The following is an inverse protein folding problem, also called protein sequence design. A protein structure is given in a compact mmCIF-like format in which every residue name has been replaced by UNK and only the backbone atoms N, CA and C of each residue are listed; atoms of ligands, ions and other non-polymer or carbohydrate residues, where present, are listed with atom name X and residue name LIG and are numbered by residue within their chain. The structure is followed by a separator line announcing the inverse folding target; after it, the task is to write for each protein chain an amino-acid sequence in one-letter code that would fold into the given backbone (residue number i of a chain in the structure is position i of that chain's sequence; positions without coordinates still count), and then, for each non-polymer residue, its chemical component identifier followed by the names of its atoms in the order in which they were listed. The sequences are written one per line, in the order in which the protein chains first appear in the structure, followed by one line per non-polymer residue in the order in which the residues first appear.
data_IF_472130390769
#
_entry.id   IF_472130390769
#
_cell.length_a   1.000
_cell.length_b   1.000
_cell.length_c   1.000
_cell.angle_alpha   90.00
_cell.angle_beta   90.00
_cell.angle_gamma   90.00
#
_symmetry.space_group_name_H-M   'P 1'
#
loop_
_entity.id
_entity.type
_entity.pdbx_description
1 polymer ?
#
# COMPACT_ATOMS: atom_id res chain seq x y z
N UNK A 1 13.12 88.54 -18.84
CA UNK A 1 13.86 87.44 -19.62
C UNK A 1 12.91 86.80 -20.30
N UNK A 2 12.45 87.08 -21.85
CA UNK A 2 11.99 86.16 -23.01
C UNK A 2 13.17 85.64 -23.70
N UNK A 3 13.30 84.78 -24.59
CA UNK A 3 11.70 84.40 -25.63
C UNK A 3 11.90 82.79 -25.97
N UNK A 4 10.79 82.80 -26.30
CA UNK A 4 9.83 81.55 -27.70
C UNK A 4 9.97 80.47 -27.84
N UNK A 5 9.76 79.28 -28.42
CA UNK A 5 8.47 79.70 -29.16
C UNK A 5 7.68 77.85 -29.71
N UNK A 6 6.50 77.90 -29.52
CA UNK A 6 5.42 77.98 -30.82
C UNK A 6 5.46 76.97 -31.45
N UNK A 7 4.37 76.48 -31.79
CA UNK A 7 3.91 75.48 -32.27
C UNK A 7 4.60 74.70 -34.03
N UNK A 8 3.65 73.52 -34.29
CA UNK A 8 2.78 73.03 -35.18
C UNK A 8 2.58 71.25 -35.20
N UNK A 9 1.45 70.77 -34.37
CA UNK A 9 0.40 70.13 -35.36
C UNK A 9 0.80 69.54 -36.39
N UNK A 10 0.34 67.94 -36.22
CA UNK A 10 -0.51 67.36 -36.82
C UNK A 10 -1.41 65.89 -36.67
N UNK A 11 -2.36 65.93 -37.28
CA UNK A 11 -3.60 64.46 -37.10
C UNK A 11 -2.66 63.69 -37.60
N UNK A 12 -2.46 62.32 -37.72
CA UNK A 12 -3.37 61.01 -38.14
C UNK A 12 -3.55 60.19 -37.46
N UNK A 13 -4.73 59.92 -37.86
CA UNK A 13 -5.39 58.23 -37.57
C UNK A 13 -4.70 57.23 -37.98
N UNK A 14 -4.88 56.05 -37.24
CA UNK A 14 -5.21 54.55 -37.83
C UNK A 14 -5.17 53.65 -36.92
N UNK A 15 -5.55 52.94 -36.40
CA UNK A 15 -5.48 51.30 -36.20
C UNK A 15 -5.01 50.57 -34.87
N UNK A 16 -5.94 50.28 -33.89
CA UNK A 16 -6.13 48.78 -33.64
C UNK A 16 -4.78 48.06 -33.76
N UNK A 17 -4.46 47.28 -32.08
CA UNK A 17 -4.46 45.59 -32.14
C UNK A 17 -4.14 45.68 -30.56
N UNK A 18 -5.08 45.16 -30.08
CA UNK A 18 -5.32 44.47 -28.36
C UNK A 18 -3.72 43.70 -28.08
N UNK A 19 -3.75 43.90 -26.99
CA UNK A 19 -2.82 43.12 -25.97
C UNK A 19 -3.32 42.63 -24.34
N UNK A 20 -3.98 41.52 -25.08
CA UNK A 20 -4.60 40.83 -23.89
C UNK A 20 -3.24 40.32 -23.06
N UNK A 21 -3.23 40.78 -21.72
CA UNK A 21 -2.21 40.65 -20.86
C UNK A 21 -3.35 38.57 -20.48
N UNK A 22 -2.44 37.65 -20.64
CA UNK A 22 -2.52 36.50 -20.79
C UNK A 22 -2.50 36.51 -19.07
N UNK A 23 -3.50 35.85 -18.42
CA UNK A 23 -3.22 35.56 -16.98
C UNK A 23 -2.54 33.88 -16.95
N UNK A 24 -1.24 34.18 -16.47
CA UNK A 24 -0.47 32.81 -15.82
C UNK A 24 -1.29 32.74 -14.29
N UNK A 25 -2.03 31.56 -14.44
CA UNK A 25 -3.52 31.29 -13.38
C UNK A 25 -2.73 29.94 -13.39
N UNK A 26 -2.52 29.23 -14.33
CA UNK A 26 -2.77 27.55 -14.08
C UNK A 26 -1.59 26.96 -13.03
N UNK A 27 -0.67 27.39 -12.92
CA UNK A 27 0.18 26.38 -11.62
C UNK A 27 0.06 26.63 -10.38
N UNK A 28 -0.26 27.84 -10.11
CA UNK A 28 -0.80 28.67 -9.09
C UNK A 28 -2.03 28.01 -8.09
N UNK A 29 -3.03 27.38 -9.00
CA UNK A 29 -3.99 26.88 -8.35
C UNK A 29 -3.93 25.57 -8.13
N UNK A 30 -3.06 24.50 -8.99
CA UNK A 30 -2.90 23.38 -8.41
C UNK A 30 -2.15 23.04 -7.22
N UNK A 31 -1.15 23.82 -7.23
CA UNK A 31 -0.73 23.77 -5.53
C UNK A 31 -1.39 24.47 -4.73
N UNK A 32 -2.07 25.32 -4.57
CA UNK A 32 -2.97 25.45 -3.76
C UNK A 32 -4.16 24.37 -2.90
N UNK A 33 -4.42 23.79 -4.26
CA UNK A 33 -5.50 22.82 -4.21
C UNK A 33 -4.73 21.40 -3.15
N UNK A 34 -3.99 21.31 -3.62
CA UNK A 34 -3.09 20.22 -3.22
C UNK A 34 -2.77 20.18 -1.72
N UNK A 35 -2.28 21.90 -1.46
CA UNK A 35 -2.43 22.07 0.24
C UNK A 35 -2.95 21.97 0.85
N UNK A 36 -4.49 22.17 0.58
CA UNK A 36 -6.03 21.82 0.94
C UNK A 36 -5.73 20.54 1.45
N UNK A 37 -5.62 20.13 0.05
CA UNK A 37 -6.29 18.51 0.79
C UNK A 37 -4.96 17.67 1.79
N UNK A 38 -3.90 17.64 1.70
CA UNK A 38 -2.75 17.66 2.71
C UNK A 38 -3.27 17.97 3.92
N UNK A 39 -3.57 19.17 3.87
CA UNK A 39 -4.42 19.62 5.50
C UNK A 39 -5.06 19.23 5.99
N UNK A 40 -6.17 18.94 5.05
CA UNK A 40 -7.55 18.72 5.50
C UNK A 40 -7.27 16.85 5.98
N UNK A 41 -6.21 16.18 5.29
CA UNK A 41 -6.04 14.79 5.45
C UNK A 41 -5.30 14.92 6.99
N UNK A 42 -4.05 15.48 6.92
CA UNK A 42 -3.73 15.57 8.27
C UNK A 42 -4.02 16.32 10.13
N UNK A 43 -5.17 16.79 9.37
CA UNK A 43 -6.07 17.40 10.50
C UNK A 43 -6.73 15.92 11.05
N UNK A 44 -7.48 15.57 9.86
CA UNK A 44 -8.30 14.25 9.92
C UNK A 44 -7.86 13.05 10.65
N UNK A 45 -6.53 12.91 10.24
CA UNK A 45 -5.71 12.01 11.08
C UNK A 45 -5.00 11.97 12.18
N UNK A 46 -4.85 13.03 12.50
CA UNK A 46 -4.37 13.74 13.83
C UNK A 46 -5.22 13.75 14.64
N UNK A 47 -6.74 14.35 14.45
CA UNK A 47 -7.98 13.87 15.38
C UNK A 47 -7.78 12.74 16.05
N UNK A 48 -8.24 11.74 14.66
CA UNK A 48 -8.69 10.51 15.36
C UNK A 48 -7.48 9.52 15.80
N UNK A 49 -6.35 9.90 14.90
CA UNK A 49 -5.23 8.93 16.02
C UNK A 49 -5.12 9.61 17.56
N UNK A 50 -5.14 10.23 17.60
CA UNK A 50 -5.13 11.38 18.62
C UNK A 50 -5.99 10.61 20.25
N UNK A 51 -7.33 10.58 19.57
CA UNK A 51 -8.74 9.37 20.50
C UNK A 51 -8.56 8.60 20.31
N UNK A 52 -7.63 7.47 19.47
CA UNK A 52 -7.38 5.77 19.50
C UNK A 52 -6.15 6.31 20.84
N UNK A 53 -5.37 6.82 20.45
CA UNK A 53 -3.91 6.64 21.19
C UNK A 53 -4.11 7.02 22.72
N UNK A 54 -5.39 7.79 22.86
CA UNK A 54 -5.94 8.49 24.44
C UNK A 54 -6.27 6.96 24.87
N UNK A 55 -7.55 6.60 24.12
CA UNK A 55 -8.11 5.35 24.50
C UNK A 55 -7.65 4.70 24.83
N UNK A 56 -6.65 3.71 23.69
CA UNK A 56 -5.94 2.58 24.12
C UNK A 56 -4.65 2.71 25.17
N UNK A 57 -4.56 3.84 25.24
CA UNK A 57 -3.35 4.07 26.69
C UNK A 57 -3.95 3.90 27.63
N UNK A 58 -5.34 4.68 28.12
CA UNK A 58 -6.29 4.60 28.67
C UNK A 58 -7.19 3.06 29.51
N UNK A 59 -7.26 2.76 28.35
CA UNK A 59 -7.39 0.83 27.83
C UNK A 59 -6.07 0.20 28.95
N UNK A 60 -5.07 0.41 28.43
CA UNK A 60 -4.21 -0.79 28.78
C UNK A 60 -3.09 -0.51 30.28
N UNK A 61 -3.02 1.23 30.89
CA UNK A 61 -2.62 1.49 31.54
C UNK A 61 -3.63 2.64 32.40
N UNK A 62 -4.40 2.49 32.96
CA UNK A 62 -5.75 3.26 33.70
C UNK A 62 -4.97 4.48 33.58
N UNK A 63 -5.58 5.33 35.60
CA UNK A 63 -4.89 6.83 35.50
C UNK A 63 -3.43 6.73 35.52
N UNK A 64 -2.57 6.12 35.14
CA UNK A 64 -1.11 5.84 34.83
C UNK A 64 -0.55 6.13 33.39
N UNK A 65 -1.18 6.21 32.51
CA UNK A 65 -1.50 6.34 31.55
C UNK A 65 -0.53 7.59 30.59
N UNK A 66 -1.01 9.27 31.31
CA UNK A 66 -0.37 9.84 31.29
C UNK A 66 1.79 9.91 31.90
N UNK A 67 1.89 8.82 32.17
CA UNK A 67 3.18 8.56 32.96
C UNK A 67 4.16 8.11 32.02
N UNK A 68 3.14 7.08 31.23
CA UNK A 68 3.52 5.91 30.16
C UNK A 68 3.99 6.41 28.99
N UNK A 69 2.90 7.67 28.17
CA UNK A 69 2.77 7.73 26.77
C UNK A 69 4.33 9.11 26.81
N UNK A 70 4.55 8.54 25.67
CA UNK A 70 6.00 8.88 25.31
C UNK A 70 6.31 10.70 25.13
N UNK A 71 5.26 11.14 24.09
CA UNK A 71 4.69 12.97 24.38
C UNK A 71 3.13 12.62 25.43
N UNK A 72 3.37 14.01 26.28
CA UNK A 72 2.06 14.41 26.57
C UNK A 72 1.65 15.26 25.82
N UNK A 73 0.21 15.18 25.70
CA UNK A 73 -1.39 15.68 24.93
C UNK A 73 -0.74 16.83 25.72
N UNK A 74 -1.11 18.34 24.30
CA UNK A 74 -1.80 18.21 23.34
C UNK A 74 -0.65 17.76 22.63
N UNK A 75 -1.14 17.05 21.37
CA UNK A 75 -0.49 16.57 20.47
C UNK A 75 -0.57 16.89 19.27
N UNK A 76 0.94 17.04 18.33
CA UNK A 76 0.86 17.23 17.01
C UNK A 76 0.58 16.27 16.16
N UNK A 77 0.26 16.12 15.04
CA UNK A 77 0.78 14.60 14.15
C UNK A 77 1.67 14.10 14.06
N UNK A 78 2.90 14.92 14.50
CA UNK A 78 4.10 13.66 14.35
C UNK A 78 4.09 13.26 16.01
N UNK A 79 3.71 13.87 16.58
CA UNK A 79 3.96 13.30 18.02
C UNK A 79 3.19 12.43 18.33
N UNK A 80 1.91 12.08 17.69
CA UNK A 80 1.05 11.12 18.07
C UNK A 80 1.83 9.60 17.16
N UNK A 81 2.04 10.00 16.12
CA UNK A 81 2.68 9.01 14.97
C UNK A 81 3.81 8.20 16.04
N UNK A 82 4.90 9.08 16.37
CA UNK A 82 6.10 8.69 17.39
C UNK A 82 5.27 7.77 18.73
N UNK A 83 4.31 8.20 19.58
CA UNK A 83 3.52 8.04 20.18
C UNK A 83 3.65 6.36 19.67
N UNK A 84 3.12 6.06 18.40
CA UNK A 84 1.98 4.65 18.35
C UNK A 84 3.42 4.14 18.17
N UNK A 85 4.56 3.96 17.09
CA UNK A 85 5.78 3.41 17.15
C UNK A 85 6.25 3.59 18.54
N UNK A 86 6.36 4.18 19.48
CA UNK A 86 6.94 3.63 21.01
C UNK A 86 5.94 2.45 21.61
N UNK A 87 4.60 2.93 21.20
CA UNK A 87 3.94 2.29 22.36
C UNK A 87 3.23 1.05 21.26
N UNK A 88 3.79 0.84 20.00
CA UNK A 88 3.28 -0.17 19.19
C UNK A 88 3.04 -2.02 19.71
N UNK A 89 4.31 -1.90 20.52
CA UNK A 89 4.15 -3.90 20.71
C UNK A 89 3.65 -3.97 21.73
N UNK A 90 3.65 -2.63 23.43
CA UNK A 90 2.70 -2.88 24.00
C UNK A 90 1.43 -2.96 24.50
N UNK A 91 0.92 -1.65 23.49
CA UNK A 91 -0.28 -1.35 23.36
C UNK A 91 -0.89 -1.70 21.75
N UNK A 92 -0.76 -1.79 20.88
CA UNK A 92 -1.70 -1.92 19.40
C UNK A 92 -1.71 -3.11 19.01
N UNK A 93 -0.34 -3.62 19.09
CA UNK A 93 0.59 -4.83 18.92
C UNK A 93 -0.24 -5.61 19.40
N UNK A 94 -0.81 -6.02 20.59
CA UNK A 94 -1.54 -7.24 20.74
C UNK A 94 -3.03 -7.26 20.55
N UNK A 95 -3.37 -6.52 19.59
CA UNK A 95 -4.90 -6.41 18.69
C UNK A 95 -5.00 -6.04 17.72
N UNK A 96 -4.05 -5.34 16.85
CA UNK A 96 -3.78 -5.20 15.69
C UNK A 96 -2.10 -6.08 14.77
N UNK A 97 -2.16 -6.63 13.96
CA UNK A 97 -1.09 -7.18 13.75
C UNK A 97 0.36 -6.21 13.22
N UNK A 98 1.27 -6.71 13.69
CA UNK A 98 2.66 -6.25 13.70
C UNK A 98 3.34 -6.25 13.06
N UNK A 99 2.58 -6.05 12.06
CA UNK A 99 3.48 -5.95 10.43
C UNK A 99 2.97 -4.25 10.32
N UNK A 100 1.92 -3.63 10.77
CA UNK A 100 1.23 -2.38 10.32
C UNK A 100 1.89 -1.37 10.99
N UNK A 101 2.74 -1.72 12.24
CA UNK A 101 3.61 -1.03 11.88
C UNK A 101 4.39 -0.08 10.97
N UNK A 102 4.92 -0.69 10.21
CA UNK A 102 5.53 -0.33 8.79
C UNK A 102 4.47 0.56 8.30
N UNK A 103 2.98 0.88 8.47
CA UNK A 103 2.14 1.55 7.71
C UNK A 103 2.31 3.14 8.86
N UNK A 104 2.48 3.07 9.96
CA UNK A 104 3.01 3.82 10.80
C UNK A 104 4.04 4.70 10.55
N UNK A 105 5.27 3.90 10.00
CA UNK A 105 6.51 4.28 9.79
C UNK A 105 6.29 5.18 8.50
N UNK A 106 5.83 4.30 7.82
CA UNK A 106 5.93 5.03 5.92
C UNK A 106 5.10 6.44 6.33
N UNK A 107 3.74 6.52 7.18
CA UNK A 107 2.84 8.04 7.40
C UNK A 107 4.13 9.30 7.78
N UNK A 108 4.98 8.56 9.01
CA UNK A 108 5.58 9.56 10.12
C UNK A 108 6.43 9.91 9.03
N UNK A 109 7.18 9.00 7.85
CA UNK A 109 7.90 9.48 6.84
C UNK A 109 7.57 10.58 6.06
N UNK A 110 6.03 10.50 5.27
CA UNK A 110 5.86 10.92 4.55
C UNK A 110 5.16 12.21 4.64
N UNK A 111 4.23 12.65 5.90
CA UNK A 111 3.74 13.42 6.58
C UNK A 111 4.79 14.36 7.42
N UNK A 112 5.95 13.96 8.10
CA UNK A 112 6.46 14.65 9.09
C UNK A 112 7.80 14.68 8.40
N UNK A 113 8.58 13.66 7.92
CA UNK A 113 9.47 13.95 7.70
C UNK A 113 10.24 14.37 6.23
N UNK A 114 9.05 14.06 4.98
CA UNK A 114 9.19 14.24 3.90
C UNK A 114 7.81 15.48 3.44
N UNK A 115 8.10 16.01 2.57
CA UNK A 115 7.18 16.52 1.70
C UNK A 115 6.62 15.61 0.85
N UNK A 116 5.39 15.83 1.09
CA UNK A 116 4.81 14.82 -0.16
C UNK A 116 4.30 15.69 -1.65
N UNK A 117 5.52 15.19 -2.78
CA UNK A 117 5.14 15.71 -3.90
C UNK A 117 4.32 14.99 -4.65
N UNK A 118 3.41 15.68 -5.21
CA UNK A 118 2.63 15.31 -6.48
C UNK A 118 1.45 14.83 -5.58
N UNK A 119 0.66 13.91 -6.76
CA UNK A 119 -1.11 13.38 -5.92
C UNK A 119 -0.88 12.02 -5.91
N UNK A 120 0.50 11.24 -6.59
CA UNK A 120 0.73 9.74 -6.66
C UNK A 120 1.01 9.64 -5.14
N UNK A 121 1.99 10.36 -4.60
CA UNK A 121 2.51 9.88 -3.14
C UNK A 121 1.42 10.73 -2.55
N UNK A 122 0.58 11.81 -2.61
CA UNK A 122 -0.75 11.80 -1.53
C UNK A 122 -1.68 10.62 -1.51
N UNK A 123 -2.06 10.21 -2.69
CA UNK A 123 -2.90 9.47 -3.05
C UNK A 123 -2.78 8.02 -2.15
N UNK A 124 -1.55 7.92 -1.90
CA UNK A 124 -0.95 6.44 -1.58
C UNK A 124 -0.62 6.69 -0.14
N UNK A 125 -0.25 7.83 0.68
CA UNK A 125 -0.42 8.00 1.80
C UNK A 125 -2.38 8.26 2.69
N UNK A 126 -3.29 8.65 1.64
CA UNK A 126 -4.17 8.73 1.53
C UNK A 126 -4.39 7.50 2.02
N UNK A 127 -4.15 6.17 0.80
CA UNK A 127 -4.80 5.11 0.78
C UNK A 127 -4.03 4.26 2.45
N UNK A 128 -2.88 4.78 2.51
CA UNK A 128 -2.39 3.70 3.90
C UNK A 128 -2.72 4.66 5.05
N UNK A 129 -3.30 5.44 4.91
CA UNK A 129 -4.50 6.11 6.12
C UNK A 129 -5.67 5.31 6.53
N UNK A 130 -5.84 5.13 5.35
CA UNK A 130 -7.27 4.36 5.09
C UNK A 130 -7.58 3.03 5.74
N UNK A 131 -6.43 2.57 5.21
CA UNK A 131 -6.08 1.04 5.78
C UNK A 131 -6.01 1.11 7.30
N UNK A 132 -4.86 1.72 7.99
CA UNK A 132 -4.38 1.71 9.19
C UNK A 132 -5.72 1.84 9.84
N UNK A 133 -7.05 3.13 9.25
CA UNK A 133 -8.10 3.19 10.24
C UNK A 133 -9.23 1.85 10.43
N UNK A 134 -9.21 1.06 8.72
CA UNK A 134 -9.98 0.36 8.61
C UNK A 134 -9.81 -0.88 10.11
N UNK A 135 -8.61 -0.78 10.13
CA UNK A 135 -7.66 -2.29 11.09
C UNK A 135 -8.33 -1.49 12.57
N UNK A 136 -8.23 -0.29 12.62
CA UNK A 136 -8.49 0.26 14.17
C UNK A 136 -10.19 -0.51 13.88
N UNK A 137 -10.78 -0.42 12.99
CA UNK A 137 -12.28 -0.51 13.14
C UNK A 137 -12.64 -1.75 13.80
N UNK A 138 -12.12 -2.70 13.49
CA UNK A 138 -12.45 -4.23 13.77
C UNK A 138 -12.39 -4.18 15.51
N UNK A 139 -11.57 -3.20 16.03
CA UNK A 139 -11.86 -2.92 17.77
C UNK A 139 -13.09 -2.02 18.17
N UNK A 140 -13.11 -0.73 17.60
CA UNK A 140 -14.08 0.02 18.68
C UNK A 140 -14.30 0.98 17.40
N UNK A 141 -15.52 1.22 17.25
CA UNK A 141 -16.00 2.94 16.99
C UNK A 141 -15.03 4.41 17.00
N UNK A 142 -14.51 4.40 18.69
CA UNK A 142 -13.73 5.24 19.19
C UNK A 142 -14.82 6.14 19.06
N UNK A 143 -16.06 6.25 19.38
CA UNK A 143 -16.86 7.96 20.10
C UNK A 143 -17.26 8.66 18.71
N UNK A 144 -17.34 7.48 17.21
CA UNK A 144 -17.60 7.59 16.23
C UNK A 144 -16.28 8.57 15.52
N UNK A 145 -15.62 9.12 16.38
CA UNK A 145 -14.20 10.18 15.19
C UNK A 145 -13.75 9.00 14.10
N UNK A 146 -13.40 7.58 14.53
CA UNK A 146 -13.05 6.60 13.63
C UNK A 146 -14.02 6.57 12.12
N UNK A 147 -15.36 6.51 11.98
CA UNK A 147 -16.12 6.63 11.13
C UNK A 147 -15.82 7.94 10.79
N UNK A 148 -15.75 9.25 11.26
CA UNK A 148 -16.03 10.75 10.35
C UNK A 148 -14.83 10.66 9.68
N UNK A 149 -13.42 10.14 10.13
CA UNK A 149 -12.47 9.79 9.76
C UNK A 149 -12.27 9.59 8.29
N UNK A 150 -12.66 7.99 8.50
CA UNK A 150 -12.68 7.43 6.72
C UNK A 150 -13.93 7.91 5.92
N UNK A 151 -14.95 8.72 6.63
CA UNK A 151 -15.40 9.09 5.57
C UNK A 151 -14.57 10.29 4.59
N UNK A 152 -13.81 10.96 5.43
CA UNK A 152 -13.16 12.04 5.07
C UNK A 152 -12.36 11.60 4.13
N UNK A 153 -11.27 10.21 4.63
CA UNK A 153 -10.39 9.92 3.85
C UNK A 153 -11.03 9.53 2.41
N UNK A 154 -12.13 9.09 2.14
CA UNK A 154 -12.76 8.22 0.93
C UNK A 154 -13.48 9.59 -0.07
N UNK A 155 -13.42 10.76 1.01
CA UNK A 155 -13.51 12.06 0.19
C UNK A 155 -12.78 12.17 -0.15
N UNK A 156 -11.35 12.45 0.47
CA UNK A 156 -10.39 13.13 -0.71
C UNK A 156 -9.71 12.11 -1.91
N UNK A 157 -9.35 10.56 -1.47
CA UNK A 157 -9.35 9.81 -2.09
C UNK A 157 -10.49 10.15 -3.43
N UNK A 158 -11.02 9.91 -3.54
CA UNK A 158 -12.17 10.61 -4.48
C UNK A 158 -11.49 11.77 -5.55
N UNK A 159 -11.80 12.81 -4.34
CA UNK A 159 -11.67 14.02 -5.17
C UNK A 159 -9.73 14.55 -5.71
N UNK A 160 -8.71 13.53 -4.97
CA UNK A 160 -7.63 13.23 -5.82
C UNK A 160 -7.96 12.37 -7.25
N UNK A 161 -8.80 11.57 -7.22
CA UNK A 161 -8.99 10.36 -8.68
C UNK A 161 -9.80 11.52 -9.69
N UNK A 162 -10.31 12.17 -9.35
CA UNK A 162 -11.24 13.63 -9.93
C UNK A 162 -10.23 14.59 -10.24
N UNK A 163 -9.33 15.03 -9.86
CA UNK A 163 -7.74 15.88 -10.42
C UNK A 163 -7.22 15.51 -11.25
N UNK A 164 -6.79 14.24 -11.00
CA UNK A 164 -5.70 13.39 -12.11
C UNK A 164 -7.00 13.29 -13.32
N UNK A 165 -7.88 13.14 -13.57
CA UNK A 165 -8.76 13.18 -14.96
C UNK A 165 -8.67 14.26 -15.89
N UNK A 166 -8.93 15.21 -14.88
CA UNK A 166 -9.40 16.32 -15.80
C UNK A 166 -8.04 17.05 -16.10
N UNK A 167 -6.75 16.28 -15.89
CA UNK A 167 -5.61 16.62 -16.40
C UNK A 167 -5.62 16.10 -17.93
N UNK A 168 -6.18 15.15 -18.53
CA UNK A 168 -6.30 15.00 -19.96
C UNK A 168 -6.99 15.59 -21.05
N UNK A 169 -7.78 16.79 -20.99
CA UNK A 169 -8.76 17.02 -21.99
C UNK A 169 -8.44 17.97 -22.88
N UNK A 170 -7.56 19.01 -22.00
CA UNK A 170 -7.20 20.23 -22.30
C UNK A 170 -6.25 20.56 -23.61
N UNK A 171 -5.93 19.41 -24.39
CA UNK A 171 -5.00 19.57 -25.27
C UNK A 171 -5.48 19.19 -26.58
N UNK A 172 -7.10 18.96 -26.80
CA UNK A 172 -7.41 18.30 -28.38
C UNK A 172 -8.12 19.14 -29.25
N UNK A 173 -8.40 20.51 -28.63
CA UNK A 173 -8.79 21.37 -29.29
C UNK A 173 -8.44 22.68 -30.13
N UNK A 174 -7.72 21.83 -31.02
CA UNK A 174 -7.38 23.31 -31.90
C UNK A 174 -6.48 22.26 -33.26
N UNK A 175 -7.85 21.48 -34.04
CA UNK A 175 -7.09 21.22 -35.67
C UNK A 175 -8.25 20.38 -36.10
N UNK A 176 -9.73 20.68 -36.05
CA UNK A 176 -10.55 19.82 -37.00
C UNK A 176 -11.79 20.90 -37.40
N UNK A 177 -11.74 21.93 -37.58
CA UNK A 177 -12.41 22.10 -38.97
C UNK A 177 -11.46 22.45 -40.31
N UNK A 178 -12.10 22.40 -41.33
CA UNK A 178 -11.83 22.86 -43.13
C UNK A 178 -11.30 21.42 -43.63
N UNK A 179 -11.75 20.58 -43.79
CA UNK A 179 -12.02 20.44 -45.63
C UNK A 179 -12.88 19.20 -45.68
N UNK A 180 -14.05 19.59 -46.49
CA UNK A 180 -15.04 18.60 -47.36
C UNK A 180 -14.59 17.86 -48.64
N UNK A 181 -15.32 16.96 -48.46
CA UNK A 181 -15.98 16.53 -49.76
C UNK A 181 -15.15 16.34 -51.11
N UNK A 182 -14.44 15.33 -51.60
CA UNK A 182 -15.16 14.36 -52.80
C UNK A 182 -14.49 13.03 -52.84
N UNK A 183 -15.16 12.16 -53.82
CA UNK A 183 -15.91 11.22 -53.95
C UNK A 183 -14.60 10.23 -54.91
N UNK A 184 -13.98 8.93 -55.05
CA UNK A 184 -13.82 7.72 -56.35
C UNK A 184 -13.84 6.48 -55.14
N UNK A 185 -14.53 5.90 -56.59
CA UNK A 185 -14.88 4.12 -55.99
C UNK A 185 -13.56 3.41 -56.51
N UNK A 186 -13.51 2.14 -55.94
CA UNK A 186 -12.70 0.71 -56.31
C UNK A 186 -11.34 0.50 -55.90
N UNK A 187 -11.29 -1.30 -55.64
CA UNK A 187 -12.25 -2.01 -55.37
C UNK A 187 -10.89 -3.26 -55.15
N UNK A 188 -11.22 -3.95 -54.07
CA UNK A 188 -10.98 -5.78 -53.72
C UNK A 188 -9.56 -5.65 -53.70
N UNK A 189 -9.39 -6.32 -52.38
CA UNK A 189 -8.72 -7.39 -51.87
C UNK A 189 -7.19 -7.50 -51.49
N UNK A 190 -6.19 -7.85 -50.63
CA UNK A 190 -6.21 -8.31 -49.84
C UNK A 190 -5.33 -8.72 -48.36
N UNK A 191 -5.65 -9.95 -47.26
CA UNK A 191 -5.80 -10.03 -46.05
C UNK A 191 -4.18 -9.62 -45.37
N UNK A 192 -4.14 -9.34 -44.44
CA UNK A 192 -3.40 -9.01 -43.46
C UNK A 192 -2.41 -10.34 -42.97
N UNK A 193 -1.27 -10.43 -42.68
CA UNK A 193 -0.79 -9.69 -41.40
C UNK A 193 1.14 -10.06 -41.29
N UNK A 194 1.73 -8.96 -40.01
CA UNK A 194 2.70 -9.17 -39.51
C UNK A 194 3.75 -9.51 -40.42
N UNK A 195 5.00 -8.56 -39.48
CA UNK A 195 5.45 -8.67 -38.36
C UNK A 195 6.59 -7.52 -38.36
N UNK A 196 7.14 -6.65 -37.09
CA UNK A 196 8.41 -5.97 -36.52
C UNK A 196 7.97 -4.46 -36.41
N UNK A 197 7.36 -3.82 -35.61
CA UNK A 197 7.98 -3.19 -34.23
C UNK A 197 8.94 -1.71 -34.34
N UNK A 198 8.48 -0.99 -34.45
CA UNK A 198 9.39 0.55 -34.07
C UNK A 198 8.31 1.49 -33.03
N UNK A 199 9.03 1.22 -31.41
CA UNK A 199 8.95 2.75 -30.54
C UNK A 199 7.66 2.86 -29.85
N UNK A 200 7.86 2.74 -28.86
CA UNK A 200 7.32 3.72 -27.58
C UNK A 200 6.69 4.82 -27.34
N UNK A 201 5.71 4.89 -27.06
CA UNK A 201 4.39 5.25 -26.60
C UNK A 201 3.39 5.06 -25.61
N UNK A 202 3.61 4.95 -24.75
CA UNK A 202 2.82 3.97 -23.72
C UNK A 202 1.29 5.42 -23.07
N UNK A 203 0.00 5.05 -23.75
CA UNK A 203 -1.13 5.49 -23.45
C UNK A 203 -1.42 5.63 -21.84
N UNK A 204 -2.08 6.85 -21.57
CA UNK A 204 -2.96 7.13 -20.80
C UNK A 204 -3.72 5.57 -20.12
N UNK A 205 -3.26 5.39 -18.78
CA UNK A 205 -4.49 3.87 -18.51
C UNK A 205 -5.30 4.91 -17.13
N UNK A 206 -6.48 4.59 -17.63
CA UNK A 206 -7.70 4.30 -16.61
C UNK A 206 -7.05 3.90 -15.34
N UNK A 207 -8.24 3.35 -14.54
CA UNK A 207 -7.50 2.78 -13.16
C UNK A 207 -8.04 1.06 -14.01
N UNK A 208 -6.95 0.27 -14.27
CA UNK A 208 -7.27 -0.71 -15.16
C UNK A 208 -7.90 -1.87 -14.47
N UNK A 209 -8.38 -2.85 -14.65
CA UNK A 209 -8.88 -4.07 -14.43
C UNK A 209 -7.46 -4.91 -13.36
N UNK A 210 -5.72 -4.28 -14.08
CA UNK A 210 -5.30 -4.89 -13.72
C UNK A 210 -4.61 -4.12 -12.01
N UNK A 211 -4.92 -3.18 -11.94
CA UNK A 211 -4.62 -2.31 -10.48
C UNK A 211 -6.00 -3.51 -9.68
N UNK A 212 -6.67 -3.50 -9.88
CA UNK A 212 -7.54 -4.45 -8.71
C UNK A 212 -7.68 -6.01 -8.70
N UNK A 213 -6.60 -6.28 -9.99
CA UNK A 213 -6.34 -7.80 -9.53
C UNK A 213 -4.78 -7.78 -9.13
N UNK A 214 -3.92 -6.67 -9.25
CA UNK A 214 -2.15 -6.90 -8.35
C UNK A 214 -2.82 -6.95 -6.95
N UNK A 215 -4.33 -6.50 -6.15
CA UNK A 215 -4.48 -6.12 -5.11
C UNK A 215 -5.51 -7.54 -4.66
N UNK A 216 -5.84 -8.02 -5.65
CA UNK A 216 -6.30 -10.01 -5.40
C UNK A 216 -5.68 -10.97 -5.35
N UNK A 217 -4.23 -10.89 -6.23
CA UNK A 217 -3.15 -11.13 -6.06
C UNK A 217 -2.17 -10.94 -4.12
N UNK A 218 -2.01 -9.75 -4.22
CA UNK A 218 -1.98 -9.28 -2.88
C UNK A 218 -2.78 -10.03 -1.38
N UNK A 219 -3.77 -9.66 -1.93
CA UNK A 219 -4.91 -10.63 -0.50
C UNK A 219 -4.74 -11.61 -0.65
N UNK A 220 -4.58 -12.59 -1.49
CA UNK A 220 -4.24 -14.26 -1.84
C UNK A 220 -2.82 -14.39 -0.60
N UNK A 221 -1.71 -13.57 -1.15
CA UNK A 221 -0.18 -13.44 -0.74
C UNK A 221 -0.36 -13.52 1.28
N UNK A 222 -1.48 -12.36 1.51
CA UNK A 222 -1.58 -12.24 2.52
C UNK A 222 -2.63 -13.47 3.63
N UNK A 223 -3.27 -13.78 3.36
CA UNK A 223 -4.48 -14.68 3.35
C UNK A 223 -3.75 -16.17 3.89
N UNK A 224 -2.80 -16.55 2.75
CA UNK A 224 -1.57 -17.64 3.42
C UNK A 224 -1.02 -17.08 4.40
N UNK A 225 -0.29 -15.86 4.25
CA UNK A 225 0.66 -15.22 5.12
C UNK A 225 -0.34 -15.49 6.96
N UNK A 226 -1.26 -15.01 7.39
CA UNK A 226 -1.97 -14.88 8.16
C UNK A 226 -2.58 -16.57 8.13
N UNK A 227 -2.64 -17.84 7.78
CA UNK A 227 -2.86 -18.88 7.71
C UNK A 227 -1.87 -19.51 8.32
N UNK A 228 -0.61 -19.43 7.74
CA UNK A 228 0.45 -19.48 8.68
C UNK A 228 0.59 -19.27 9.97
N UNK A 229 0.49 -17.96 9.80
CA UNK A 229 0.40 -17.29 11.28
C UNK A 229 -0.50 -18.27 12.27
N UNK A 230 -1.81 -18.42 12.14
CA UNK A 230 -2.67 -19.03 12.77
C UNK A 230 -2.12 -20.63 13.19
N UNK A 231 -1.77 -20.84 11.96
CA UNK A 231 -1.54 -22.71 12.49
C UNK A 231 0.13 -22.67 12.93
N UNK A 232 0.93 -21.64 12.60
CA UNK A 232 2.38 -21.66 13.55
C UNK A 232 2.26 -21.40 15.19
N UNK A 233 0.78 -20.78 15.45
CA UNK A 233 0.49 -20.63 16.87
C UNK A 233 0.01 -21.78 17.61
N UNK A 234 -0.80 -22.18 16.82
CA UNK A 234 -1.65 -23.13 17.69
C UNK A 234 -0.60 -24.54 17.65
N UNK A 235 0.34 -24.68 16.78
CA UNK A 235 1.09 -25.99 16.93
C UNK A 235 2.37 -25.18 18.20
N UNK A 236 2.96 -24.38 18.04
CA UNK A 236 3.90 -23.91 19.06
C UNK A 236 3.06 -23.89 20.27
N UNK A 237 1.79 -24.16 20.41
CA UNK A 237 0.87 -23.90 22.13
C UNK A 237 0.96 -25.44 22.12
N UNK A 238 0.26 -26.49 21.53
CA UNK A 238 0.37 -27.72 21.56
C UNK A 238 1.50 -28.70 21.67
N UNK A 239 2.53 -27.98 21.13
CA UNK A 239 4.29 -28.50 21.12
C UNK A 239 4.87 -28.05 22.58
N UNK A 240 4.67 -26.97 23.28
CA UNK A 240 5.18 -26.63 24.57
C UNK A 240 5.02 -27.83 25.70
N UNK A 241 5.78 -28.09 25.56
CA UNK A 241 6.17 -29.34 26.38
C UNK A 241 6.39 -28.83 27.74
N UNK A 242 6.83 -27.65 28.34
CA UNK A 242 6.83 -27.50 29.31
C UNK A 242 5.89 -27.40 30.40
N UNK A 243 4.88 -27.70 29.22
CA UNK A 243 3.05 -27.61 30.16
C UNK A 243 2.57 -28.75 30.21
N UNK A 244 3.33 -29.65 29.70
CA UNK A 244 3.01 -30.97 29.64
C UNK A 244 3.37 -31.49 30.39
N UNK A 245 1.92 -32.66 31.63
CA UNK A 245 2.70 -33.66 32.37
C UNK A 245 3.25 -34.78 32.13
N UNK A 246 3.86 -35.38 32.60
CA UNK A 246 4.52 -36.92 32.04
C UNK A 246 3.72 -37.71 31.88
N UNK A 247 2.63 -37.49 31.87
CA UNK A 247 1.13 -38.42 31.90
C UNK A 247 0.05 -38.09 30.78
N UNK A 248 0.80 -37.49 29.76
CA UNK A 248 -0.29 -36.95 28.52
C UNK A 248 -0.44 -38.17 27.40
N UNK A 249 -1.12 -37.88 26.99
CA UNK A 249 -1.95 -38.37 25.55
C UNK A 249 -0.38 -38.07 24.69
N UNK A 250 0.05 -39.58 24.42
CA UNK A 250 1.14 -39.42 23.26
C UNK A 250 0.50 -38.93 21.73
N UNK A 251 -0.50 -39.34 21.51
CA UNK A 251 -1.46 -39.38 20.01
C UNK A 251 -1.72 -37.65 19.96
N UNK A 252 -1.74 -36.98 21.12
CA UNK A 252 -2.24 -35.61 20.98
C UNK A 252 -0.18 -34.52 20.32
N UNK A 253 0.50 -35.23 21.19
CA UNK A 253 1.94 -34.76 20.88
C UNK A 253 2.22 -35.24 19.74
N UNK A 254 2.13 -36.47 19.13
CA UNK A 254 2.74 -36.85 17.44
C UNK A 254 1.93 -36.69 16.57
N UNK A 255 0.51 -35.76 16.76
CA UNK A 255 -0.06 -35.28 16.03
C UNK A 255 0.29 -33.69 15.70
N UNK A 256 0.79 -32.80 16.77
CA UNK A 256 1.23 -31.63 17.13
C UNK A 256 2.49 -31.69 16.03
N UNK A 257 3.59 -32.90 16.33
CA UNK A 257 4.61 -32.87 15.96
C UNK A 257 4.14 -32.74 14.77
N UNK A 258 3.91 -33.82 13.95
CA UNK A 258 3.40 -34.08 12.59
C UNK A 258 3.41 -32.47 12.35
N UNK A 259 2.32 -31.76 12.77
CA UNK A 259 1.81 -30.07 12.49
C UNK A 259 2.88 -29.51 12.32
N UNK A 260 4.18 -29.62 13.13
CA UNK A 260 5.59 -29.09 13.48
C UNK A 260 6.18 -29.25 12.01
N UNK A 261 6.42 -30.50 11.14
CA UNK A 261 7.16 -30.52 10.54
C UNK A 261 6.28 -30.19 9.09
N UNK A 262 4.90 -30.55 9.22
CA UNK A 262 4.14 -29.93 7.94
C UNK A 262 4.31 -28.51 7.85
N UNK A 263 4.45 -27.75 8.91
CA UNK A 263 4.58 -26.00 8.96
C UNK A 263 6.04 -26.02 8.33
N UNK A 264 6.91 -26.51 9.14
CA UNK A 264 8.61 -26.59 8.70
C UNK A 264 8.62 -26.95 6.45
N UNK A 265 7.98 -27.66 6.27
CA UNK A 265 7.91 -28.00 4.61
C UNK A 265 6.95 -26.74 4.40
N UNK A 266 6.10 -26.45 4.48
CA UNK A 266 5.17 -25.02 4.20
C UNK A 266 6.26 -23.99 3.77
N UNK A 267 6.54 -23.60 5.00
CA UNK A 267 7.40 -22.23 5.44
C UNK A 267 8.77 -22.48 4.62
N UNK A 268 9.25 -23.29 4.25
CA UNK A 268 10.37 -23.52 3.28
C UNK A 268 9.85 -23.24 2.01
N UNK A 269 8.81 -23.63 1.54
CA UNK A 269 8.67 -24.00 -0.05
C UNK A 269 8.05 -22.34 -0.33
N UNK A 270 7.69 -21.94 0.70
CA UNK A 270 7.60 -20.71 0.40
C UNK A 270 8.56 -20.06 0.59
N UNK A 271 9.11 -19.81 1.29
CA UNK A 271 10.26 -19.06 1.58
C UNK A 271 11.50 -19.18 0.04
N UNK A 272 11.64 -20.52 -0.17
CA UNK A 272 12.51 -20.98 -1.72
C UNK A 272 11.62 -20.19 -2.53
N UNK A 273 10.61 -20.34 -2.79
CA UNK A 273 9.55 -19.88 -4.31
C UNK A 273 9.51 -18.37 -4.36
N UNK A 274 9.52 -17.58 -2.56
CA UNK A 274 9.54 -16.33 -2.78
C UNK A 274 11.37 -15.78 -2.84
N UNK A 275 11.87 -16.33 -2.52
CA UNK A 275 13.56 -15.92 -2.58
C UNK A 275 14.27 -15.96 -3.98
N UNK A 276 13.65 -17.06 -4.69
CA UNK A 276 14.00 -17.21 -6.30
C UNK A 276 13.55 -15.82 -6.88
N UNK A 277 11.84 -15.62 -6.80
CA UNK A 277 11.66 -14.42 -7.11
C UNK A 277 12.21 -13.01 -6.85
N UNK A 278 12.41 -12.59 -5.74
CA UNK A 278 13.28 -11.60 -5.05
C UNK A 278 14.85 -11.33 -6.03
N UNK A 279 15.32 -12.38 -6.47
CA UNK A 279 16.75 -12.35 -7.33
C UNK A 279 16.36 -11.05 -8.42
N UNK A 280 17.38 -10.59 -8.57
CA UNK A 280 17.49 -9.56 -9.59
C UNK A 280 16.84 -9.65 -10.99
N UNK A 281 17.48 -10.82 -11.37
CA UNK A 281 16.94 -11.02 -12.88
C UNK A 281 16.05 -12.64 -12.85
N UNK A 282 15.30 -12.55 -11.91
CA UNK A 282 14.03 -13.24 -11.92
C UNK A 282 13.14 -13.71 -13.03
N UNK A 283 13.61 -14.82 -13.73
CA UNK A 283 12.33 -15.42 -15.29
C UNK A 283 11.47 -15.91 -14.61
N UNK A 284 10.64 -15.64 -15.04
CA UNK A 284 8.81 -15.91 -15.52
C UNK A 284 9.16 -17.39 -15.26
N UNK A 285 9.80 -18.40 -15.30
CA UNK A 285 9.72 -20.00 -14.41
C UNK A 285 10.18 -19.54 -12.92
N UNK A 286 10.77 -18.69 -12.58
CA UNK A 286 10.79 -18.63 -10.60
C UNK A 286 9.37 -18.35 -10.20
N UNK A 287 8.85 -17.06 -11.26
CA UNK A 287 8.05 -16.92 -10.52
C UNK A 287 6.57 -17.95 -10.74
N UNK A 288 6.65 -18.52 -11.95
CA UNK A 288 6.11 -20.15 -11.94
C UNK A 288 5.66 -20.95 -11.04
N UNK A 289 7.32 -20.92 -10.26
CA UNK A 289 7.23 -21.98 -9.31
C UNK A 289 6.79 -21.60 -7.98
N UNK A 290 6.34 -20.04 -7.40
CA UNK A 290 5.76 -19.87 -6.32
C UNK A 290 4.45 -19.53 -7.05
N UNK A 291 3.90 -19.93 -8.47
CA UNK A 291 2.34 -19.47 -8.42
C UNK A 291 2.00 -20.54 -8.06
N UNK A 292 2.56 -21.70 -9.05
CA UNK A 292 2.33 -23.54 -8.64
C UNK A 292 1.63 -23.63 -6.99
N UNK A 293 3.04 -23.06 -6.52
CA UNK A 293 2.79 -23.30 -4.86
C UNK A 293 1.24 -22.92 -4.43
N UNK A 294 1.45 -21.21 -5.08
CA UNK A 294 -0.02 -20.41 -4.44
C UNK A 294 -1.09 -21.25 -4.88
N UNK A 295 -1.15 -21.93 -5.97
CA UNK A 295 -2.41 -22.54 -6.79
C UNK A 295 -2.77 -24.06 -6.13
N UNK A 296 -1.08 -24.87 -5.99
CA UNK A 296 -1.74 -25.99 -5.13
C UNK A 296 -1.97 -26.50 -4.11
N UNK A 297 -1.52 -25.27 -3.39
CA UNK A 297 -2.25 -25.38 -1.71
C UNK A 297 -3.82 -25.46 -1.64
N UNK A 298 -4.11 -26.69 -1.19
CA UNK A 298 -5.43 -27.33 -0.93
C UNK A 298 -6.51 -25.84 -0.68
N UNK A 299 -5.68 -25.09 -0.22
CA UNK A 299 -6.78 -23.50 0.73
C UNK A 299 -7.06 -22.85 -0.77
N UNK A 300 -6.78 -22.67 -1.97
CA UNK A 300 -6.77 -22.14 -2.57
C UNK A 300 -7.45 -22.53 -3.96
N UNK A 301 -8.60 -23.02 -3.88
CA UNK A 301 -9.50 -23.37 -4.88
C UNK A 301 -10.29 -22.36 -5.56
N UNK A 302 -9.84 -21.00 -5.53
CA UNK A 302 -10.60 -19.87 -5.77
C UNK A 302 -9.47 -18.99 -6.32
N UNK A 303 -8.08 -19.32 -6.71
CA UNK A 303 -7.36 -18.37 -7.32
C UNK A 303 -7.70 -18.21 -9.31
N UNK A 304 -8.42 -16.75 -8.98
CA UNK A 304 -8.89 -16.13 -9.93
C UNK A 304 -7.52 -15.05 -10.58
N UNK A 305 -6.14 -15.70 -10.82
CA UNK A 305 -5.31 -14.87 -11.61
C UNK A 305 -4.16 -15.47 -12.35
N UNK A 306 -3.79 -15.50 -13.35
CA UNK A 306 -2.41 -16.32 -13.64
C UNK A 306 -1.25 -15.94 -13.68
N UNK A 307 -0.44 -16.80 -13.88
CA UNK A 307 1.16 -16.76 -13.73
C UNK A 307 1.71 -15.28 -14.52
N UNK A 308 1.32 -14.87 -16.23
CA UNK A 308 1.44 -14.18 -15.92
C UNK A 308 0.80 -12.58 -15.12
N UNK A 309 -0.18 -12.71 -14.73
CA UNK A 309 -0.64 -11.52 -13.89
C UNK A 309 0.32 -11.42 -12.51
N UNK A 310 0.34 -12.30 -12.07
CA UNK A 310 1.72 -12.10 -10.74
C UNK A 310 2.73 -11.79 -10.85
N UNK A 311 3.53 -12.54 -12.13
CA UNK A 311 5.09 -12.19 -12.72
C UNK A 311 4.99 -10.59 -12.97
N UNK A 312 3.46 -9.64 -13.54
CA UNK A 312 3.51 -8.25 -13.98
C UNK A 312 3.21 -7.12 -12.56
N UNK A 313 2.81 -8.21 -11.40
CA UNK A 313 2.73 -7.69 -10.49
C UNK A 313 4.04 -7.26 -9.15
N UNK A 314 4.57 -8.81 -9.79
CA UNK A 314 6.25 -8.79 -8.72
C UNK A 314 7.14 -7.92 -9.16
N UNK A 315 6.78 -8.14 -10.62
CA UNK A 315 7.94 -6.90 -11.50
C UNK A 315 7.71 -5.40 -10.92
N UNK A 316 6.49 -4.84 -10.43
CA UNK A 316 6.35 -4.00 -9.99
C UNK A 316 7.47 -3.62 -8.74
N UNK A 317 7.92 -2.59 -8.73
CA UNK A 317 9.14 -2.13 -7.17
C UNK A 317 8.52 -1.93 -5.78
N UNK A 318 7.39 -1.79 -5.88
CA UNK A 318 6.44 -1.50 -4.98
C UNK A 318 5.95 -3.02 -4.07
N UNK A 319 5.53 -3.91 -5.19
CA UNK A 319 4.92 -5.16 -4.59
C UNK A 319 6.63 -6.12 -4.25
N UNK A 320 7.50 -5.75 -4.68
CA UNK A 320 8.49 -6.24 -4.92
C UNK A 320 9.49 -6.37 -3.33
N UNK A 321 9.46 -4.83 -2.95
CA UNK A 321 9.87 -4.43 -1.78
C UNK A 321 8.57 -5.21 -0.05
N UNK A 322 7.54 -5.29 -0.59
CA UNK A 322 6.44 -5.60 0.12
C UNK A 322 7.14 -7.14 0.23
N UNK A 323 7.15 -7.63 -0.85
CA UNK A 323 7.63 -9.16 -0.52
C UNK A 323 9.12 -9.59 -0.07
N UNK A 324 9.97 -8.54 -0.15
CA UNK A 324 10.89 -8.51 1.00
C UNK A 324 11.42 -8.50 1.86
N UNK A 325 9.97 -7.68 2.48
CA UNK A 325 9.99 -7.61 3.91
C UNK A 325 9.24 -8.65 4.75
N UNK A 326 8.18 -9.70 3.67
CA UNK A 326 7.67 -10.96 3.85
C UNK A 326 8.69 -11.67 3.81
N UNK A 327 9.38 -11.76 2.94
CA UNK A 327 10.52 -12.74 3.21
C UNK A 327 11.13 -12.85 4.51
N UNK A 328 11.63 -11.81 4.48
CA UNK A 328 12.37 -11.21 6.17
C UNK A 328 11.95 -11.98 7.49
N UNK A 329 10.12 -11.52 7.43
CA UNK A 329 9.27 -12.61 8.57
C UNK A 329 9.31 -13.98 8.54
N UNK A 330 9.23 -14.24 7.29
CA UNK A 330 9.26 -16.01 6.51
C UNK A 330 10.76 -16.75 7.53
N UNK A 331 11.95 -16.03 6.79
CA UNK A 331 12.64 -16.54 7.76
C UNK A 331 13.47 -16.34 9.19
N UNK A 332 12.10 -15.30 9.23
CA UNK A 332 11.88 -15.64 11.40
C UNK A 332 11.89 -16.85 11.69
N UNK A 333 10.27 -16.99 11.09
CA UNK A 333 9.77 -17.55 11.11
C UNK A 333 10.23 -19.37 10.94
N UNK A 334 10.72 -19.61 9.69
CA UNK A 334 11.48 -21.00 9.80
C UNK A 334 12.54 -20.91 10.66
N UNK A 335 13.41 -19.69 11.50
CA UNK A 335 14.37 -20.10 11.99
C UNK A 335 13.32 -20.69 13.54
N UNK A 336 12.51 -19.81 14.00
CA UNK A 336 11.71 -20.05 15.49
C UNK A 336 11.06 -21.53 15.17
N UNK A 337 10.80 -22.15 13.92
CA UNK A 337 10.14 -22.98 13.72
C UNK A 337 11.16 -24.21 13.92
N UNK A 338 12.69 -24.07 13.19
CA UNK A 338 13.55 -24.49 13.42
C UNK A 338 14.18 -24.70 14.89
N UNK A 339 14.21 -24.23 15.90
CA UNK A 339 14.38 -23.88 17.10
C UNK A 339 13.56 -24.90 17.85
N UNK A 340 11.68 -25.07 17.56
CA UNK A 340 11.36 -25.23 18.22
C UNK A 340 11.64 -26.65 17.96
N UNK A 341 11.79 -27.30 16.56
CA UNK A 341 11.89 -29.06 16.24
C UNK A 341 12.78 -29.74 16.96
N UNK A 342 13.64 -28.16 16.95
CA UNK A 342 15.17 -29.07 17.39
C UNK A 342 15.19 -29.37 18.88
N UNK A 343 14.75 -28.19 19.65
CA UNK A 343 14.24 -28.54 21.19
C UNK A 343 13.06 -29.65 21.18
N UNK A 344 12.48 -29.92 20.63
CA UNK A 344 11.32 -31.12 20.97
C UNK A 344 11.86 -31.94 20.79
N UNK A 345 12.67 -32.44 19.06
CA UNK A 345 13.87 -33.33 19.07
C UNK A 345 14.26 -33.75 20.45
N UNK A 346 15.50 -32.71 20.78
CA UNK A 346 16.13 -32.97 22.26
C UNK A 346 15.10 -33.99 23.22
N UNK A 347 13.92 -32.62 23.61
CA UNK A 347 13.15 -33.43 24.64
C UNK A 347 12.49 -34.70 24.67
N UNK A 348 11.83 -35.19 23.39
CA UNK A 348 11.26 -36.65 22.99
C UNK A 348 12.98 -37.48 23.06
N UNK A 349 13.90 -37.39 22.71
CA UNK A 349 15.08 -38.49 23.18
C UNK A 349 15.27 -37.68 25.19
N UNK A 350 15.30 -37.32 25.49
CA UNK A 350 15.71 -36.99 26.79
C UNK A 350 14.53 -37.69 28.15
N UNK A 351 13.00 -37.78 27.21
CA UNK A 351 12.24 -38.58 27.92
C UNK A 351 11.87 -39.87 27.44
N UNK A 352 12.84 -40.51 26.58
CA UNK A 352 12.79 -42.12 25.74
C UNK A 352 11.55 -41.99 25.27
N UNK A 353 10.93 -41.30 24.81
CA UNK A 353 9.87 -41.34 23.18
C UNK A 353 10.13 -42.07 21.83
N UNK A 354 11.50 -42.46 21.80
CA UNK A 354 11.86 -42.48 20.89
C UNK A 354 13.34 -43.52 21.06
#
# INVERSE_FOLDING_TARGET
MTPQGTIISEDTSNNKWGKDKYPKKTEKSSTNRLSEIIFDMEKSLGDVLSSILETELKIAFGDLWLEVVYHKPPWTLANVLECYKKHWMAVFGQFISRSLISTIEYLYAHLCKGKIIGYSTLRNVLWESKILLEMFSSRSTYDGFLSQALAQMNKLLKTVEEMESCKGENSKDILKSNLGNDTCEKMEDVILSEDTQTEDKSPLREPSAQENRHMEIWSLLENVWNRINVFSFEIFQKVDLSAIPPTSNMSSFQEAFMGLQKLMSTVNEILAGIQQVLVPNSSFQDVWALYRFLTNNEVNNSTKFTAEELYDCISQEMYRTRLSVGCGQLMQLEHTVRQCYESVLLEIKNRGWF
#
